data_IF_777869943637
#
_entry.id   IF_777869943637
#
_cell.length_a   1.000
_cell.length_b   1.000
_cell.length_c   1.000
_cell.angle_alpha   90.00
_cell.angle_beta   90.00
_cell.angle_gamma   90.00
#
_symmetry.space_group_name_H-M   'P 1'
#
loop_
_entity.id
_entity.type
_entity.pdbx_description
1 polymer ?
#
# COMPACT_ATOMS: atom_id res chain seq x y z
N UNK A 1 -29.83 -52.35 11.95
CA UNK A 1 -28.36 -53.30 11.88
C UNK A 1 -28.69 -53.99 10.30
N UNK A 2 -28.15 -54.38 9.67
CA UNK A 2 -26.72 -54.76 9.79
C UNK A 2 -25.93 -53.92 8.30
N UNK A 3 -24.98 -53.15 8.81
CA UNK A 3 -23.85 -52.56 8.24
C UNK A 3 -22.83 -53.40 7.19
N UNK A 4 -22.31 -52.64 6.18
CA UNK A 4 -21.70 -53.30 4.82
C UNK A 4 -20.85 -52.38 5.19
N UNK A 5 -19.34 -51.56 6.13
CA UNK A 5 -18.26 -51.63 5.93
C UNK A 5 -17.40 -52.04 4.47
N UNK A 6 -17.45 -52.15 3.49
CA UNK A 6 -16.56 -52.21 2.44
C UNK A 6 -15.54 -51.11 2.71
N UNK A 7 -14.23 -51.94 3.85
CA UNK A 7 -12.97 -51.53 3.63
C UNK A 7 -12.17 -51.96 1.73
N UNK A 8 -11.52 -50.62 1.24
CA UNK A 8 -11.10 -50.51 0.17
C UNK A 8 -10.21 -51.80 -0.24
N UNK A 9 -9.95 -52.82 0.51
CA UNK A 9 -9.21 -54.11 0.23
C UNK A 9 -9.78 -55.17 -0.85
N UNK A 10 -11.30 -54.94 -0.67
CA UNK A 10 -12.20 -56.07 -1.05
C UNK A 10 -12.55 -55.70 -2.54
N UNK A 11 -12.40 -54.83 -3.13
CA UNK A 11 -12.90 -54.19 -4.53
C UNK A 11 -12.04 -55.13 -5.59
N UNK A 12 -12.87 -55.62 -6.34
CA UNK A 12 -12.14 -56.03 -7.68
C UNK A 12 -11.44 -55.52 -8.54
N UNK A 13 -10.28 -55.69 -9.55
CA UNK A 13 -9.29 -54.99 -10.01
C UNK A 13 -10.21 -54.19 -11.48
N UNK A 14 -11.34 -54.64 -11.67
CA UNK A 14 -12.44 -54.33 -13.13
C UNK A 14 -13.10 -52.91 -11.91
N UNK A 15 -13.55 -53.22 -10.70
CA UNK A 15 -14.07 -52.09 -9.96
C UNK A 15 -13.41 -51.06 -9.37
N UNK A 16 -12.39 -51.36 -9.12
CA UNK A 16 -10.98 -50.48 -9.17
C UNK A 16 -10.72 -49.35 -9.97
N UNK A 17 -10.80 -50.21 -10.98
CA UNK A 17 -9.87 -49.51 -12.24
C UNK A 17 -11.80 -48.06 -12.71
N UNK A 18 -12.45 -48.93 -12.48
CA UNK A 18 -13.53 -48.29 -12.79
C UNK A 18 -13.80 -46.79 -11.56
N UNK A 19 -13.84 -47.30 -10.85
CA UNK A 19 -13.92 -45.75 -9.62
C UNK A 19 -12.58 -44.91 -9.92
N UNK A 20 -11.38 -45.55 -10.24
CA UNK A 20 -10.14 -44.77 -10.53
C UNK A 20 -10.59 -43.62 -11.92
N UNK A 21 -11.14 -44.21 -13.18
CA UNK A 21 -11.43 -43.44 -13.74
C UNK A 21 -12.81 -42.70 -13.36
N UNK A 22 -13.54 -43.18 -12.85
CA UNK A 22 -14.47 -42.32 -12.53
C UNK A 22 -13.91 -40.87 -11.46
N UNK A 23 -13.25 -41.38 -10.71
CA UNK A 23 -12.51 -40.00 -9.87
C UNK A 23 -11.70 -39.20 -10.63
N UNK A 24 -11.05 -40.00 -11.63
CA UNK A 24 -9.88 -39.25 -12.66
C UNK A 24 -11.07 -38.14 -13.30
N UNK A 25 -12.12 -38.69 -14.06
CA UNK A 25 -13.29 -37.90 -14.74
C UNK A 25 -13.88 -36.99 -13.62
N UNK A 26 -14.13 -37.23 -12.60
CA UNK A 26 -14.56 -36.31 -12.02
C UNK A 26 -13.76 -35.18 -11.45
N UNK A 27 -12.34 -35.74 -11.03
CA UNK A 27 -11.17 -34.47 -10.85
C UNK A 27 -11.00 -33.86 -12.60
N UNK A 28 -11.27 -34.26 -13.45
CA UNK A 28 -11.05 -33.62 -15.12
C UNK A 28 -12.12 -32.46 -15.24
N UNK A 29 -13.64 -32.91 -14.89
CA UNK A 29 -14.47 -31.92 -14.61
C UNK A 29 -14.58 -31.19 -13.51
N UNK A 30 -13.98 -31.82 -12.23
CA UNK A 30 -14.19 -30.75 -11.13
C UNK A 30 -12.67 -29.82 -11.59
N UNK A 31 -12.03 -29.71 -12.84
CA UNK A 31 -10.83 -29.04 -13.25
C UNK A 31 -11.02 -28.39 -14.26
N UNK A 32 -12.26 -28.45 -15.22
CA UNK A 32 -12.90 -28.19 -16.60
C UNK A 32 -14.10 -26.87 -15.87
N UNK A 33 -14.94 -27.40 -14.76
CA UNK A 33 -15.58 -26.31 -14.02
C UNK A 33 -14.96 -25.62 -12.91
N UNK A 34 -13.77 -25.79 -12.82
CA UNK A 34 -12.96 -24.38 -12.42
C UNK A 34 -12.34 -23.27 -13.01
N UNK A 35 -12.20 -24.13 -14.00
CA UNK A 35 -11.14 -22.91 -15.67
C UNK A 35 -12.54 -22.42 -15.72
N UNK A 36 -13.60 -22.59 -15.79
CA UNK A 36 -14.63 -21.72 -15.89
C UNK A 36 -14.98 -20.57 -15.01
N UNK A 37 -14.66 -20.35 -13.81
CA UNK A 37 -14.69 -19.88 -12.71
C UNK A 37 -14.03 -18.71 -12.56
N UNK A 38 -12.29 -19.00 -13.02
CA UNK A 38 -11.03 -18.57 -13.09
C UNK A 38 -10.99 -17.83 -14.15
N UNK A 39 -10.66 -16.91 -14.25
CA UNK A 39 -10.37 -15.85 -15.24
C UNK A 39 -8.85 -15.64 -15.30
N UNK A 40 -8.10 -15.71 -16.17
CA UNK A 40 -6.30 -15.35 -16.02
C UNK A 40 -6.86 -14.18 -17.16
N UNK A 41 -5.93 -13.06 -16.34
CA UNK A 41 -5.94 -12.02 -17.49
C UNK A 41 -4.36 -11.53 -17.64
N UNK A 42 -3.30 -12.31 -16.82
CA UNK A 42 -1.85 -12.29 -17.39
C UNK A 42 -1.45 -13.48 -16.68
N UNK A 43 -0.01 -13.64 -16.70
CA UNK A 43 0.45 -14.67 -16.11
C UNK A 43 0.90 -15.04 -14.76
N UNK A 44 0.83 -13.54 -14.05
CA UNK A 44 0.68 -13.45 -12.74
C UNK A 44 -0.93 -13.34 -11.98
N UNK A 45 -1.82 -13.08 -12.74
CA UNK A 45 -3.16 -11.86 -12.67
C UNK A 45 -4.50 -13.62 -12.75
N UNK A 46 -5.06 -14.01 -11.66
CA UNK A 46 -6.21 -14.75 -11.61
C UNK A 46 -6.90 -13.83 -11.22
N UNK A 47 -8.41 -13.55 -11.70
CA UNK A 47 -9.66 -13.61 -11.06
C UNK A 47 -10.47 -14.79 -11.13
N UNK A 48 -10.91 -15.11 -9.45
CA UNK A 48 -11.77 -15.58 -9.21
C UNK A 48 -13.11 -15.26 -8.67
N UNK A 49 -14.14 -16.14 -9.20
CA UNK A 49 -15.52 -15.51 -9.03
C UNK A 49 -15.98 -16.77 -7.59
N UNK A 50 -14.88 -17.40 -7.01
CA UNK A 50 -15.50 -17.63 -5.90
C UNK A 50 -14.88 -17.09 -4.97
N UNK A 51 -15.61 -17.04 -3.60
CA UNK A 51 -15.09 -16.72 -2.46
C UNK A 51 -13.68 -17.01 -1.61
N UNK A 52 -12.97 -16.61 -1.41
CA UNK A 52 -11.45 -17.28 -1.03
C UNK A 52 -11.47 -18.00 -0.24
N UNK A 53 -11.78 -17.06 1.58
CA UNK A 53 -12.11 -17.79 2.56
C UNK A 53 -13.10 -19.39 2.24
N UNK A 54 -13.81 -19.61 1.26
CA UNK A 54 -14.45 -21.18 0.82
C UNK A 54 -13.70 -21.85 0.80
N UNK A 55 -12.39 -21.12 -0.38
CA UNK A 55 -11.25 -22.61 -0.93
C UNK A 55 -10.14 -22.63 -0.23
N UNK A 56 -10.17 -21.97 0.87
CA UNK A 56 -9.11 -21.75 2.38
C UNK A 56 -9.97 -22.78 3.09
N UNK A 57 -11.56 -22.66 3.91
CA UNK A 57 -13.01 -23.29 4.34
C UNK A 57 -12.20 -25.28 3.84
N UNK A 58 -12.34 -25.22 2.29
CA UNK A 58 -12.01 -26.63 1.47
C UNK A 58 -10.87 -26.87 1.48
N UNK A 59 -10.04 -26.33 1.66
CA UNK A 59 -8.51 -26.83 1.93
C UNK A 59 -7.52 -26.76 0.35
N UNK A 60 -8.03 -25.84 -0.16
CA UNK A 60 -7.91 -25.89 -1.94
C UNK A 60 -6.87 -24.44 -1.99
N UNK A 61 -7.01 -23.32 -0.78
CA UNK A 61 -6.01 -22.63 -0.94
C UNK A 61 -4.86 -22.91 0.49
N UNK A 62 -4.09 -22.58 0.40
CA UNK A 62 -2.21 -22.94 0.91
C UNK A 62 -2.43 -21.47 2.53
N UNK A 63 -2.23 -21.81 3.55
CA UNK A 63 -1.92 -20.71 4.33
C UNK A 63 -1.22 -19.38 3.70
N UNK A 64 -1.25 -18.30 5.19
CA UNK A 64 -0.71 -17.20 4.36
C UNK A 64 0.31 -17.01 5.28
N UNK A 65 1.55 -16.16 5.39
CA UNK A 65 2.00 -15.46 6.65
C UNK A 65 1.89 -14.60 7.00
N UNK A 66 1.22 -13.43 5.96
CA UNK A 66 0.74 -12.63 6.77
C UNK A 66 -0.63 -12.08 6.07
N UNK A 67 -1.27 -10.72 6.83
CA UNK A 67 -2.79 -10.01 6.18
C UNK A 67 -2.50 -8.84 6.21
N UNK A 68 -2.59 -8.08 4.78
CA UNK A 68 -3.11 -7.15 5.59
C UNK A 68 -4.44 -6.59 5.01
N UNK A 69 -5.48 -5.63 5.86
CA UNK A 69 -6.25 -5.01 5.98
C UNK A 69 -6.91 -4.03 5.30
N UNK A 70 -7.58 -3.86 4.85
CA UNK A 70 -7.74 -2.57 4.06
C UNK A 70 -9.56 -2.20 3.79
N UNK A 71 -9.98 -1.13 3.52
CA UNK A 71 -11.38 -0.58 3.14
C UNK A 71 -12.09 -0.80 1.68
N UNK A 72 -12.67 -1.03 1.14
CA UNK A 72 -13.76 -0.63 -0.21
C UNK A 72 -12.89 1.06 -0.61
N UNK A 73 -12.94 0.61 -1.84
CA UNK A 73 -12.88 1.73 -2.46
C UNK A 73 -14.15 2.13 -3.23
N UNK A 74 -14.21 3.36 -3.30
CA UNK A 74 -15.43 4.26 -3.54
C UNK A 74 -15.95 3.93 -4.72
N UNK A 75 -15.02 3.27 -5.78
CA UNK A 75 -15.43 3.37 -7.01
C UNK A 75 -16.42 1.97 -7.36
N UNK A 76 -16.41 1.13 -6.32
CA UNK A 76 -17.55 -0.21 -6.36
C UNK A 76 -18.80 0.49 -6.29
N UNK A 77 -18.87 1.82 -6.21
CA UNK A 77 -20.50 2.23 -5.72
C UNK A 77 -19.98 3.37 -7.66
N UNK A 78 -21.73 2.66 -8.17
CA UNK A 78 -21.77 3.06 -9.54
C UNK A 78 -22.59 2.08 -10.86
N UNK A 79 -22.84 2.12 -11.40
CA UNK A 79 -23.32 1.13 -12.77
C UNK A 79 -24.48 0.27 -11.97
N UNK A 80 -25.48 1.06 -10.98
CA UNK A 80 -26.56 -0.14 -10.30
C UNK A 80 -26.62 -0.06 -8.99
N UNK A 81 -25.39 -0.43 -8.38
CA UNK A 81 -24.36 -0.78 -7.06
C UNK A 81 -24.79 0.27 -6.64
N UNK A 82 -25.63 0.74 -5.24
CA UNK A 82 -25.35 1.78 -4.01
C UNK A 82 -24.56 0.98 -3.30
N UNK A 83 -23.67 1.64 -1.58
CA UNK A 83 -22.70 1.07 -1.11
C UNK A 83 -23.55 0.53 -0.40
N UNK A 84 -24.82 0.20 0.15
CA UNK A 84 -25.25 -0.87 1.17
C UNK A 84 -25.48 -2.28 0.30
N UNK A 85 -25.29 -2.07 -0.93
CA UNK A 85 -25.77 -3.24 -2.35
C UNK A 85 -24.85 -4.43 -1.83
N UNK A 86 -23.47 -3.94 -1.23
CA UNK A 86 -22.03 -3.96 -1.59
C UNK A 86 -21.63 -4.68 0.02
N UNK A 87 -21.84 -3.49 0.95
CA UNK A 87 -21.94 -3.82 2.12
C UNK A 87 -22.68 -4.54 2.90
N UNK A 88 -23.82 -5.17 2.71
CA UNK A 88 -25.02 -5.65 3.16
C UNK A 88 -24.94 -7.07 2.27
N UNK A 89 -24.92 -6.77 1.05
CA UNK A 89 -25.25 -7.79 -0.30
C UNK A 89 -24.42 -8.80 -0.35
N UNK A 90 -23.10 -8.14 -0.47
CA UNK A 90 -21.74 -9.27 -1.08
C UNK A 90 -21.17 -9.22 -0.07
N UNK A 91 -20.86 -8.16 1.10
CA UNK A 91 -19.57 -8.84 2.21
C UNK A 91 -20.41 -8.90 3.20
N UNK A 92 -22.10 -9.18 3.61
CA UNK A 92 -22.91 -9.46 4.57
C UNK A 92 -22.29 -8.79 5.73
N UNK A 93 -21.54 -7.87 5.87
CA UNK A 93 -20.99 -6.64 6.78
C UNK A 93 -20.21 -7.60 8.06
N UNK A 94 -19.46 -8.19 7.01
CA UNK A 94 -18.01 -8.99 7.53
C UNK A 94 -16.97 -8.65 6.16
N UNK A 95 -15.85 -8.77 6.65
CA UNK A 95 -14.40 -8.79 6.40
C UNK A 95 -14.39 -9.68 4.92
N UNK A 96 -13.93 -9.09 4.06
CA UNK A 96 -13.84 -9.89 2.75
C UNK A 96 -12.42 -10.41 2.82
N UNK A 97 -12.14 -11.21 2.22
CA UNK A 97 -10.94 -11.94 1.42
C UNK A 97 -10.98 -12.01 0.30
N UNK A 98 -10.22 -10.68 -0.17
CA UNK A 98 -10.31 -10.16 -1.84
C UNK A 98 -9.15 -10.19 -2.36
N UNK A 99 -8.09 -11.06 -1.81
CA UNK A 99 -7.01 -10.59 -2.57
C UNK A 99 -5.67 -11.80 -1.69
N UNK A 100 -5.11 -13.00 -2.34
CA UNK A 100 -3.79 -13.19 -2.02
C UNK A 100 -2.79 -13.03 -2.88
N UNK A 101 -1.57 -12.60 -2.28
CA UNK A 101 -0.60 -12.23 -3.21
C UNK A 101 0.71 -13.48 -2.69
N UNK A 102 1.01 -13.91 -3.83
CA UNK A 102 2.22 -14.65 -3.54
C UNK A 102 3.72 -14.56 -4.03
N UNK A 103 4.53 -13.34 -2.92
CA UNK A 103 5.47 -13.22 -3.10
C UNK A 103 6.94 -14.40 -3.09
N UNK A 104 8.43 -14.60 -3.74
CA UNK A 104 9.10 -16.01 -3.70
C UNK A 104 9.32 -15.54 -1.99
N UNK A 105 9.04 -15.05 -1.29
CA UNK A 105 9.79 -14.98 0.60
C UNK A 105 8.27 -15.21 1.04
N UNK A 106 7.42 -15.20 0.47
CA UNK A 106 5.79 -15.55 1.09
C UNK A 106 5.03 -14.96 0.77
N UNK A 107 3.29 -15.87 1.12
CA UNK A 107 2.07 -15.34 1.06
C UNK A 107 0.70 -14.19 1.77
N UNK A 108 0.54 -13.20 1.56
CA UNK A 108 0.24 -11.80 1.93
C UNK A 108 -1.56 -11.94 1.97
N UNK A 109 -2.77 -12.36 2.49
CA UNK A 109 -3.63 -11.84 2.19
C UNK A 109 -4.44 -10.97 2.30
N UNK A 110 -5.27 -9.97 1.82
CA UNK A 110 -5.85 -8.94 1.83
C UNK A 110 -7.12 -9.30 2.36
N UNK A 111 -7.68 -8.76 3.46
CA UNK A 111 -8.98 -8.22 4.04
C UNK A 111 -10.08 -7.55 3.87
N UNK A 112 -11.04 -6.91 3.09
CA UNK A 112 -11.13 -5.99 2.59
C UNK A 112 -12.41 -5.62 3.48
N UNK A 113 -12.48 -4.33 4.68
CA UNK A 113 -13.66 -4.20 5.52
C UNK A 113 -14.86 -3.22 4.45
N UNK A 114 -15.97 -4.04 5.17
CA UNK A 114 -17.17 -3.35 4.24
C UNK A 114 -17.36 -1.70 4.68
N UNK A 115 -16.41 -1.01 4.39
CA UNK A 115 -16.54 0.56 4.46
C UNK A 115 -15.87 0.96 4.02
N UNK A 116 -15.75 1.83 2.74
CA UNK A 116 -14.97 3.52 2.46
C UNK A 116 -14.16 4.02 3.14
N UNK A 117 -13.02 4.39 2.60
CA UNK A 117 -12.21 5.41 3.21
C UNK A 117 -12.81 6.31 3.50
N UNK A 118 -14.07 7.15 3.04
CA UNK A 118 -14.40 8.29 2.84
C UNK A 118 -15.59 8.28 4.87
N UNK A 119 -15.82 6.49 4.81
CA UNK A 119 -16.66 6.60 6.22
C UNK A 119 -15.32 6.40 7.84
N UNK A 120 -14.22 6.46 7.02
CA UNK A 120 -13.80 5.39 8.40
C UNK A 120 -13.79 6.64 9.39
N UNK A 121 -13.52 7.83 9.59
CA UNK A 121 -13.64 8.45 10.52
C UNK A 121 -14.89 8.74 11.38
N UNK A 122 -16.53 8.74 10.59
CA UNK A 122 -17.48 8.77 11.70
C UNK A 122 -17.73 7.73 12.27
N UNK A 123 -17.69 6.71 11.72
CA UNK A 123 -17.74 5.15 12.17
C UNK A 123 -16.49 3.96 12.45
N UNK A 124 -15.06 5.19 13.70
CA UNK A 124 -14.42 4.47 14.14
C UNK A 124 -14.42 3.43 14.68
N UNK A 125 -15.60 2.96 15.41
CA UNK A 125 -16.36 2.21 16.89
C UNK A 125 -16.45 0.86 15.89
N UNK A 126 -16.74 1.00 14.72
CA UNK A 126 -17.28 0.05 13.68
C UNK A 126 -16.38 -0.33 12.70
N UNK A 127 -15.19 0.65 12.81
CA UNK A 127 -13.96 -0.04 12.03
C UNK A 127 -13.00 -0.35 12.99
N UNK A 128 -13.26 -0.51 14.34
CA UNK A 128 -12.52 -1.03 15.35
C UNK A 128 -13.07 -2.59 15.67
N UNK A 129 -13.81 -2.81 15.56
CA UNK A 129 -15.27 -4.19 15.72
C UNK A 129 -14.54 -5.06 14.48
N UNK A 130 -14.78 -4.04 13.44
CA UNK A 130 -14.31 -5.17 11.93
C UNK A 130 -12.63 -5.04 11.91
N UNK A 131 -11.94 -4.51 12.41
CA UNK A 131 -9.92 -4.88 12.41
C UNK A 131 -10.23 -6.21 13.59
N UNK A 132 -10.87 -6.12 14.71
CA UNK A 132 -11.02 -6.90 15.45
C UNK A 132 -11.24 -8.99 14.91
N UNK A 133 -12.72 -8.16 14.07
CA UNK A 133 -13.14 -9.41 13.20
C UNK A 133 -11.90 -10.32 12.24
N UNK A 134 -11.50 -8.96 11.48
CA UNK A 134 -10.29 -9.47 10.66
C UNK A 134 -9.21 -10.60 11.46
N UNK A 135 -8.67 -9.64 12.89
CA UNK A 135 -7.70 -10.59 13.58
C UNK A 135 -7.40 -12.34 13.85
N UNK A 136 -9.20 -12.42 13.96
CA UNK A 136 -9.54 -13.63 13.90
C UNK A 136 -9.78 -14.57 12.82
N UNK A 137 -10.07 -13.64 11.62
CA UNK A 137 -9.76 -14.59 10.30
C UNK A 137 -8.51 -14.52 10.12
N UNK A 138 -7.66 -13.85 10.26
CA UNK A 138 -6.13 -13.72 10.13
C UNK A 138 -5.37 -14.92 10.44
N UNK A 139 -5.41 -15.30 11.82
CA UNK A 139 -5.41 -16.07 12.58
C UNK A 139 -5.71 -17.53 12.13
N UNK A 140 -6.79 -17.69 11.44
CA UNK A 140 -7.41 -19.10 10.85
C UNK A 140 -6.94 -19.17 9.84
N UNK A 141 -6.37 -17.95 9.20
CA UNK A 141 -5.67 -18.34 7.56
C UNK A 141 -4.24 -18.38 8.18
N UNK A 142 -3.69 -18.55 9.10
CA UNK A 142 -2.35 -18.78 9.59
C UNK A 142 -1.12 -17.79 9.77
N UNK A 143 -1.56 -16.53 9.48
CA UNK A 143 -1.18 -15.25 9.69
C UNK A 143 -0.08 -15.39 11.15
N UNK A 144 0.89 -14.78 11.10
CA UNK A 144 1.25 -14.00 11.91
C UNK A 144 1.26 -12.82 12.32
N UNK A 145 1.11 -12.16 11.18
CA UNK A 145 1.22 -10.30 11.44
C UNK A 145 -0.33 -9.89 10.56
N UNK A 146 0.01 -9.02 11.24
CA UNK A 146 -1.65 -8.20 10.31
C UNK A 146 -1.09 -6.56 9.58
N UNK A 147 -1.32 -5.75 8.99
CA UNK A 147 -1.15 -4.74 8.82
C UNK A 147 -2.31 -3.92 8.60
N UNK A 148 -2.44 -2.68 9.04
CA UNK A 148 -3.62 -2.32 8.74
C UNK A 148 -3.45 -0.95 7.93
N UNK A 149 -3.84 -0.74 6.31
CA UNK A 149 -3.24 0.10 5.53
C UNK A 149 -4.20 1.21 5.39
N UNK A 150 -4.20 2.31 4.46
CA UNK A 150 -5.07 3.21 4.09
C UNK A 150 -4.83 4.25 5.61
N UNK A 151 -6.03 4.77 5.51
CA UNK A 151 -6.39 5.51 6.74
C UNK A 151 -6.79 4.90 8.54
N UNK A 152 -7.02 3.43 7.95
CA UNK A 152 -7.21 2.87 9.30
C UNK A 152 -6.00 3.03 10.51
N UNK A 153 -5.22 3.05 10.45
CA UNK A 153 -4.20 3.30 11.60
C UNK A 153 -4.54 4.81 12.29
N UNK A 154 -4.79 5.81 11.42
CA UNK A 154 -5.22 7.10 11.72
C UNK A 154 -7.05 6.98 12.50
N UNK A 155 -7.85 6.29 11.88
CA UNK A 155 -8.76 5.90 12.43
C UNK A 155 -9.03 5.06 14.19
N UNK A 156 -8.26 4.52 14.04
CA UNK A 156 -7.63 3.39 15.33
C UNK A 156 -6.84 3.24 16.29
N UNK A 157 -6.53 5.43 15.93
CA UNK A 157 -5.64 5.77 17.06
C UNK A 157 -3.90 5.06 17.40
N UNK A 158 -4.18 4.97 15.35
CA UNK A 158 -2.54 3.95 15.21
C UNK A 158 -2.30 3.11 15.92
N UNK A 159 -3.60 1.95 15.52
CA UNK A 159 -3.78 0.92 16.21
C UNK A 159 -4.34 0.36 17.66
N UNK A 160 -3.93 1.52 18.31
CA UNK A 160 -3.96 1.66 19.96
C UNK A 160 -5.68 1.70 20.27
N UNK A 161 -6.61 1.01 19.67
CA UNK A 161 -8.29 1.41 20.38
C UNK A 161 -7.89 -0.35 20.04
N UNK A 162 -7.76 -0.95 19.43
CA UNK A 162 -8.01 -2.46 18.94
C UNK A 162 -7.17 -3.27 19.86
N UNK A 163 -8.29 -3.74 20.61
CA UNK A 163 -7.73 -5.49 21.66
C UNK A 163 -7.31 -6.25 20.83
N UNK A 164 -5.72 -6.70 20.97
CA UNK A 164 -5.12 -7.67 21.00
C UNK A 164 -5.42 -8.86 21.60
N UNK A 165 -5.41 -9.58 21.75
CA UNK A 165 -5.74 -11.10 21.74
C UNK A 165 -4.27 -12.06 21.81
N UNK A 166 -4.10 -12.71 23.02
CA UNK A 166 -2.51 -13.39 23.22
C UNK A 166 -1.87 -14.41 21.97
N UNK A 167 -3.36 -14.86 21.69
CA UNK A 167 -3.27 -16.07 20.26
C UNK A 167 -3.04 -14.97 18.91
N UNK A 168 -3.78 -13.86 19.02
CA UNK A 168 -4.06 -13.30 17.34
C UNK A 168 -2.67 -12.67 17.42
N UNK A 169 -2.89 -12.48 15.69
CA UNK A 169 -0.92 -12.16 14.49
C UNK A 169 -0.69 -10.80 15.30
N UNK A 170 0.53 -10.32 15.51
CA UNK A 170 1.02 -9.05 15.48
C UNK A 170 0.12 -8.22 14.55
N UNK A 171 0.17 -6.89 14.85
CA UNK A 171 -0.62 -5.58 14.30
C UNK A 171 0.36 -4.67 14.47
N UNK A 172 0.88 -3.94 12.85
CA UNK A 172 1.44 -3.27 12.38
C UNK A 172 0.66 -2.29 11.61
N UNK A 173 0.70 -1.00 11.67
CA UNK A 173 0.04 0.08 11.28
C UNK A 173 0.74 0.11 9.40
N UNK A 174 2.02 -0.55 9.74
CA UNK A 174 2.47 -0.67 8.25
C UNK A 174 3.52 0.38 7.67
N UNK A 175 3.75 1.54 8.85
CA UNK A 175 4.18 2.66 8.83
C UNK A 175 5.75 2.82 8.59
N UNK A 176 6.28 2.02 9.30
CA UNK A 176 7.80 1.99 9.22
C UNK A 176 8.24 1.46 7.71
N UNK A 177 7.90 0.21 7.18
CA UNK A 177 8.15 0.17 5.73
C UNK A 177 7.53 1.04 4.65
N UNK A 178 6.11 1.67 4.79
CA UNK A 178 5.71 3.07 3.99
C UNK A 178 6.75 4.35 4.22
N UNK A 179 7.33 4.44 5.15
CA UNK A 179 8.46 5.59 5.70
C UNK A 179 9.76 5.21 4.51
N UNK A 180 9.71 4.27 5.06
CA UNK A 180 11.13 3.55 3.70
C UNK A 180 10.67 3.84 2.52
N UNK A 181 9.81 3.15 1.61
CA UNK A 181 9.41 3.26 0.37
C UNK A 181 8.94 4.94 0.01
N UNK A 182 8.56 6.09 0.95
CA UNK A 182 9.05 7.22 0.16
C UNK A 182 9.78 7.89 0.35
N UNK A 183 11.20 7.23 1.41
CA UNK A 183 12.33 7.67 1.03
C UNK A 183 13.20 6.93 -0.65
N UNK A 184 12.75 6.22 -0.68
CA UNK A 184 12.99 5.28 -2.26
C UNK A 184 12.46 6.21 -2.83
N UNK A 185 11.58 6.70 -3.11
CA UNK A 185 10.52 7.19 -4.40
C UNK A 185 11.11 8.46 -4.56
N UNK A 186 11.81 9.24 -3.18
CA UNK A 186 12.16 10.69 -3.48
C UNK A 186 13.52 10.10 -4.00
N UNK A 187 14.80 9.80 -3.74
CA UNK A 187 16.00 8.72 -4.57
C UNK A 187 15.74 8.42 -5.63
N UNK A 188 14.16 7.98 -6.38
CA UNK A 188 14.14 7.60 -7.68
C UNK A 188 14.00 8.46 -8.44
N UNK A 189 13.02 9.69 -7.70
CA UNK A 189 12.53 10.73 -8.54
C UNK A 189 13.91 12.06 -8.59
N UNK A 190 14.59 12.27 -7.59
CA UNK A 190 15.69 12.99 -7.88
C UNK A 190 16.73 12.32 -8.97
N UNK A 191 17.09 10.88 -8.92
CA UNK A 191 17.74 9.93 -9.86
C UNK A 191 16.80 10.30 -11.28
N UNK A 192 15.82 10.38 -11.39
CA UNK A 192 15.12 10.27 -13.27
C UNK A 192 15.51 11.60 -13.26
N UNK A 193 15.19 13.08 -12.13
CA UNK A 193 15.05 14.14 -12.35
C UNK A 193 17.00 14.39 -13.00
N UNK A 194 17.79 13.38 -12.62
CA UNK A 194 19.09 14.21 -12.71
C UNK A 194 19.48 14.89 -11.63
N UNK A 195 19.10 15.02 -10.86
CA UNK A 195 19.53 16.06 -9.67
C UNK A 195 19.93 15.43 -8.28
N UNK A 196 20.96 16.22 -7.19
CA UNK A 196 21.29 15.62 -5.99
C UNK A 196 20.30 16.30 -4.77
N UNK A 197 20.00 15.59 -3.97
CA UNK A 197 19.14 15.91 -2.71
C UNK A 197 19.69 17.29 -1.81
N UNK A 198 21.26 17.49 -2.06
CA UNK A 198 21.89 17.87 -1.71
C UNK A 198 21.48 19.38 -1.71
N UNK A 199 21.23 19.68 -3.58
CA UNK A 199 21.16 21.22 -3.68
C UNK A 199 19.42 21.68 -3.71
N UNK A 200 18.53 20.94 -2.95
CA UNK A 200 17.08 20.58 -3.10
C UNK A 200 17.15 21.95 -1.78
N UNK A 201 16.26 22.49 -2.12
CA UNK A 201 15.30 23.09 -1.25
C UNK A 201 13.77 22.18 -0.81
N UNK A 202 13.57 21.83 0.17
CA UNK A 202 13.15 20.52 0.66
C UNK A 202 11.81 21.11 1.58
N UNK A 203 10.30 20.75 1.06
CA UNK A 203 9.24 21.08 1.70
C UNK A 203 8.93 19.51 1.84
N UNK A 204 8.52 19.30 3.47
CA UNK A 204 7.42 18.26 4.16
C UNK A 204 6.28 19.26 4.31
N UNK A 205 5.19 18.23 3.78
CA UNK A 205 3.79 18.62 3.67
C UNK A 205 2.66 17.86 4.10
N UNK A 206 2.64 17.76 5.74
CA UNK A 206 1.91 16.61 7.02
C UNK A 206 2.91 16.66 7.16
N UNK A 207 3.39 16.30 8.81
CA UNK A 207 4.35 16.12 9.75
C UNK A 207 3.55 15.33 10.76
N UNK A 208 2.70 14.30 9.90
CA UNK A 208 1.98 12.81 10.58
C UNK A 208 3.11 11.70 11.19
N UNK A 209 2.76 10.59 11.28
CA UNK A 209 2.68 9.32 11.51
C UNK A 209 4.55 9.40 10.50
N UNK A 210 3.54 9.16 9.30
CA UNK A 210 4.89 8.60 8.03
C UNK A 210 5.32 10.28 7.81
N UNK A 211 5.11 11.41 7.94
CA UNK A 211 5.77 12.69 7.25
C UNK A 211 6.57 12.65 8.19
N UNK A 212 7.10 12.62 9.54
CA UNK A 212 7.47 12.89 10.77
C UNK A 212 8.84 11.80 10.91
N UNK A 213 8.66 10.16 9.92
CA UNK A 213 9.23 9.41 9.94
C UNK A 213 10.14 8.93 8.44
N UNK A 214 9.84 9.76 7.50
CA UNK A 214 10.58 9.81 6.48
C UNK A 214 11.26 10.96 6.56
N UNK A 215 11.00 12.29 6.73
CA UNK A 215 12.03 12.98 7.33
C UNK A 215 12.84 13.13 7.70
N UNK A 216 12.69 11.98 8.92
CA UNK A 216 13.89 11.70 10.14
C UNK A 216 14.60 10.73 9.26
N UNK A 217 14.10 9.63 8.32
CA UNK A 217 14.70 8.54 7.91
C UNK A 217 15.43 8.87 6.84
N UNK A 218 15.11 9.76 6.17
CA UNK A 218 15.58 10.56 5.10
C UNK A 218 17.29 11.26 5.40
N UNK A 219 17.22 11.96 6.43
CA UNK A 219 18.59 12.83 7.33
C UNK A 219 18.99 11.65 7.66
N UNK A 220 19.14 10.72 8.20
CA UNK A 220 19.74 9.52 8.73
C UNK A 220 20.39 8.99 7.52
N UNK A 221 19.99 8.61 6.29
CA UNK A 221 20.26 7.84 5.13
C UNK A 221 20.61 7.87 3.86
N UNK A 222 19.77 9.48 3.87
CA UNK A 222 20.56 10.11 2.61
C UNK A 222 21.56 11.79 3.16
N UNK A 223 21.85 12.24 1.66
CA UNK A 223 22.76 13.73 2.36
C UNK A 223 21.74 14.95 2.55
N UNK A 224 21.69 15.24 3.23
CA UNK A 224 21.28 16.51 4.06
C UNK A 224 20.78 17.38 2.58
N UNK A 225 19.28 17.85 2.21
CA UNK A 225 19.17 19.14 1.56
C UNK A 225 19.72 20.44 2.25
N UNK A 226 19.97 21.58 0.98
CA UNK A 226 20.39 22.89 1.20
C UNK A 226 19.29 23.19 2.35
N UNK A 227 18.04 23.46 2.30
CA UNK A 227 17.06 24.01 2.88
C UNK A 227 15.85 22.79 2.91
N UNK A 228 15.00 23.25 4.28
CA UNK A 228 14.40 22.18 5.10
C UNK A 228 13.11 23.65 5.33
N UNK A 229 11.80 23.16 4.88
CA UNK A 229 10.86 23.78 5.36
C UNK A 229 9.46 22.80 5.51
N UNK A 230 9.24 22.71 6.88
CA UNK A 230 8.31 22.01 7.67
C UNK A 230 7.11 22.67 7.73
N UNK A 231 5.63 21.86 7.03
CA UNK A 231 4.32 22.57 6.78
C UNK A 231 3.56 21.74 7.07
N UNK A 232 2.99 22.13 8.37
CA UNK A 232 1.47 21.57 9.14
C UNK A 232 1.08 22.42 9.73
N UNK A 233 -0.79 22.20 10.40
CA UNK A 233 -1.26 22.98 10.67
C UNK A 233 -0.63 23.44 12.30
N UNK A 234 -1.26 25.24 11.97
CA UNK A 234 -0.49 25.60 12.96
C UNK A 234 -0.74 25.25 14.60
N UNK A 235 -1.92 24.69 15.17
CA UNK A 235 -1.80 24.00 16.44
C UNK A 235 -0.73 23.00 16.43
N UNK A 236 -0.05 22.13 15.64
CA UNK A 236 1.21 21.41 15.38
C UNK A 236 2.76 22.34 15.99
N UNK A 237 2.33 23.37 16.66
CA UNK A 237 3.36 24.63 16.57
C UNK A 237 4.45 23.45 16.94
N UNK A 238 4.29 23.62 18.82
CA UNK A 238 4.82 22.61 20.23
C UNK A 238 5.57 21.46 19.66
N UNK A 239 5.14 20.49 18.51
CA UNK A 239 5.09 19.73 18.18
C UNK A 239 6.38 19.69 17.32
N UNK A 240 6.24 20.52 16.23
CA UNK A 240 7.30 20.60 15.22
C UNK A 240 8.37 21.51 16.02
N UNK A 241 8.62 22.70 17.27
CA UNK A 241 9.05 22.92 17.81
C UNK A 241 9.83 21.75 18.20
N UNK A 242 9.64 20.93 19.01
CA UNK A 242 10.16 19.76 19.57
C UNK A 242 11.24 19.28 17.97
N UNK A 243 10.08 18.77 17.34
CA UNK A 243 11.04 18.07 15.90
C UNK A 243 12.06 18.57 15.39
N UNK A 244 11.97 20.01 15.43
CA UNK A 244 13.24 21.04 14.56
C UNK A 244 14.03 20.47 15.88
N UNK A 245 14.10 20.88 16.76
CA UNK A 245 15.27 20.55 17.86
C UNK A 245 15.85 19.57 17.46
N UNK A 246 15.00 17.76 17.56
CA UNK A 246 15.60 16.78 17.20
C UNK A 246 16.37 16.72 15.88
N UNK A 247 15.77 17.54 14.78
CA UNK A 247 16.40 17.22 13.42
C UNK A 247 17.98 18.06 13.58
N UNK A 248 17.87 19.46 15.28
CA UNK A 248 18.84 19.46 14.77
C UNK A 248 20.25 19.01 15.68
N UNK A 249 19.70 18.53 16.80
CA UNK A 249 20.49 18.22 18.00
C UNK A 249 20.77 16.67 17.92
N UNK A 250 19.91 15.62 17.58
CA UNK A 250 19.80 14.52 16.92
C UNK A 250 20.47 13.88 15.59
N UNK A 251 19.61 14.54 14.38
CA UNK A 251 20.33 14.32 13.05
C UNK A 251 21.06 15.34 12.31
N UNK A 252 21.88 16.10 13.25
CA UNK A 252 22.69 17.55 12.99
C UNK A 252 22.73 17.92 11.69
N UNK A 253 21.25 17.95 11.63
CA UNK A 253 21.29 19.15 10.14
C UNK A 253 21.40 20.49 10.42
N UNK A 254 22.78 20.54 9.68
CA UNK A 254 22.96 22.12 9.71
C UNK A 254 22.51 23.47 8.25
N UNK A 255 21.71 22.55 7.31
CA UNK A 255 21.02 23.60 6.55
C UNK A 255 20.01 24.39 7.23
N UNK A 256 19.07 25.45 6.40
CA UNK A 256 18.05 26.30 6.97
C UNK A 256 17.31 25.74 6.77
N UNK A 257 16.51 26.16 8.01
CA UNK A 257 15.46 25.03 8.53
C UNK A 257 14.07 25.55 8.89
N UNK A 258 12.89 25.50 8.67
CA UNK A 258 11.89 27.10 8.62
C UNK A 258 10.56 25.91 9.08
N UNK A 259 9.50 26.65 9.94
CA UNK A 259 8.51 25.91 10.32
C UNK A 259 7.01 26.83 9.03
N UNK A 260 6.88 26.32 8.05
CA UNK A 260 5.69 27.33 7.24
C UNK A 260 3.91 26.32 8.07
N UNK A 261 3.74 27.43 9.10
CA UNK A 261 2.01 26.64 9.09
C UNK A 261 1.20 27.06 8.01
N UNK A 262 0.44 25.75 7.65
CA UNK A 262 -0.90 25.76 6.85
C UNK A 262 -1.88 26.23 7.73
N UNK A 263 -3.12 26.54 6.79
CA UNK A 263 -4.42 26.50 7.23
C UNK A 263 -5.27 25.59 6.24
N UNK A 264 -5.67 26.29 5.02
CA UNK A 264 -6.27 25.14 4.03
C UNK A 264 -5.75 24.42 3.05
N UNK A 265 -4.54 25.69 2.83
CA UNK A 265 -3.59 25.24 1.56
C UNK A 265 -2.35 25.74 2.10
N UNK A 266 -1.55 25.33 1.61
CA UNK A 266 -0.09 25.68 1.51
C UNK A 266 0.24 26.97 1.44
N UNK A 267 1.22 27.61 2.23
CA UNK A 267 1.78 29.28 2.44
C UNK A 267 2.47 29.44 1.15
N UNK A 268 2.95 30.54 0.89
CA UNK A 268 3.81 30.59 0.13
C UNK A 268 5.27 30.13 -0.17
N UNK A 269 5.72 29.88 1.39
CA UNK A 269 7.16 29.30 1.25
C UNK A 269 7.27 27.98 0.86
N UNK A 270 6.07 27.30 0.49
CA UNK A 270 6.31 25.55 0.12
C UNK A 270 6.37 26.06 -1.46
N UNK A 271 5.72 26.93 -2.07
CA UNK A 271 6.19 27.02 -3.49
C UNK A 271 7.49 27.55 -3.92
N UNK A 272 8.39 28.09 -3.24
CA UNK A 272 10.11 28.32 -3.36
C UNK A 272 10.47 27.03 -3.20
N UNK A 273 9.95 25.67 -2.88
CA UNK A 273 10.64 24.71 -2.60
C UNK A 273 10.77 24.23 -4.16
N UNK A 274 12.33 23.69 -4.09
CA UNK A 274 12.50 22.74 -5.17
C UNK A 274 12.02 21.54 -5.18
N UNK A 275 11.51 21.17 -4.35
CA UNK A 275 11.13 19.14 -3.75
C UNK A 275 10.09 19.38 -2.95
N UNK A 276 9.09 18.73 -2.88
CA UNK A 276 7.95 18.39 -2.09
C UNK A 276 7.54 17.12 -1.74
N UNK A 277 7.75 16.74 -0.75
CA UNK A 277 7.15 15.30 -0.13
C UNK A 277 5.87 15.37 0.73
N UNK A 278 4.99 15.12 0.49
CA UNK A 278 3.41 14.75 0.55
C UNK A 278 3.06 13.52 1.50
N UNK A 279 2.91 13.90 2.68
CA UNK A 279 2.08 12.73 3.84
C UNK A 279 1.15 13.52 4.71
N UNK A 280 0.23 14.15 3.99
CA UNK A 280 -1.20 14.01 4.53
C UNK A 280 -2.40 13.73 4.54
N UNK A 281 -3.90 14.06 5.15
CA UNK A 281 -4.91 12.81 4.64
C UNK A 281 -6.01 14.22 4.57
N UNK A 282 -4.96 15.45 4.22
CA UNK A 282 -6.26 16.57 3.00
C UNK A 282 -5.72 16.85 1.83
N UNK A 283 -7.13 16.45 1.12
CA UNK A 283 -6.80 16.59 -0.35
C UNK A 283 -6.40 17.88 -1.09
N UNK A 284 -5.66 18.31 -2.24
CA UNK A 284 -5.48 19.28 -2.85
C UNK A 284 -5.01 20.46 -1.68
N UNK A 285 -4.78 19.99 -1.32
CA UNK A 285 -3.59 21.19 0.04
C UNK A 285 -2.24 22.25 -0.65
N UNK A 286 -1.70 21.63 -1.69
CA UNK A 286 -0.99 22.24 -2.92
C UNK A 286 -1.53 22.05 -4.33
N UNK A 287 -1.52 23.92 -4.74
CA UNK A 287 -1.98 24.09 -6.01
C UNK A 287 -0.77 23.97 -7.13
N UNK A 288 -1.15 22.61 -7.74
CA UNK A 288 -0.37 22.56 -8.98
C UNK A 288 -0.17 23.89 -9.77
N UNK A 289 -1.02 24.93 -10.10
CA UNK A 289 -0.47 25.87 -11.12
C UNK A 289 0.47 27.24 -10.44
N UNK A 290 0.40 26.92 -9.26
CA UNK A 290 1.49 27.80 -8.20
C UNK A 290 2.89 27.42 -8.42
N UNK A 291 3.46 26.08 -8.59
CA UNK A 291 4.30 25.22 -8.25
C UNK A 291 5.51 25.93 -9.32
N UNK A 292 6.38 26.46 -9.00
CA UNK A 292 7.45 26.86 -9.70
C UNK A 292 8.07 25.86 -11.06
N UNK A 293 8.32 25.97 -12.16
CA UNK A 293 9.04 25.27 -13.07
C UNK A 293 10.54 24.48 -12.29
N UNK A 294 10.43 23.60 -12.26
CA UNK A 294 11.53 22.42 -12.11
C UNK A 294 11.42 21.39 -10.52
N UNK A 295 9.35 22.03 -10.70
CA UNK A 295 9.74 21.20 -8.77
C UNK A 295 9.01 19.32 -9.29
N UNK A 296 9.65 19.14 -8.13
CA UNK A 296 9.54 17.87 -7.58
C UNK A 296 8.77 17.28 -6.78
N UNK A 297 8.40 16.46 -6.69
CA UNK A 297 6.99 16.24 -5.68
C UNK A 297 7.00 14.01 -5.75
N UNK A 298 6.74 14.11 -4.57
CA UNK A 298 6.53 12.26 -4.32
C UNK A 298 5.66 12.88 -2.97
N UNK A 299 4.07 12.10 -3.23
CA UNK A 299 3.18 12.59 -2.43
C UNK A 299 2.70 10.64 -1.89
N UNK A 300 2.60 10.62 -0.37
CA UNK A 300 2.38 9.86 -0.09
C UNK A 300 0.78 10.01 0.73
N UNK A 301 0.22 10.72 0.14
CA UNK A 301 -0.59 11.54 0.82
C UNK A 301 -2.24 10.56 0.11
N UNK A 302 -2.93 10.62 1.24
CA UNK A 302 -4.54 9.89 0.73
C UNK A 302 -5.78 10.32 1.63
N UNK A 303 -6.66 11.20 0.75
CA UNK A 303 -6.28 11.17 -0.75
C UNK A 303 -5.13 12.19 -1.14
N UNK A 304 -4.46 12.48 -2.47
CA UNK A 304 -3.45 13.40 -3.31
C UNK A 304 -3.67 14.32 -2.61
N UNK A 305 -2.23 15.55 -2.04
CA UNK A 305 -1.88 16.63 -1.27
C UNK A 305 -2.28 17.44 -2.52
N UNK A 306 -2.10 16.90 -3.91
CA UNK A 306 -2.64 17.84 -5.33
C UNK A 306 -3.30 17.49 -6.08
N UNK A 307 -4.31 18.49 -7.08
CA UNK A 307 -5.16 17.58 -8.56
C UNK A 307 -4.54 16.83 -9.09
N UNK A 308 -4.38 15.81 -9.47
CA UNK A 308 -3.87 14.33 -10.53
C UNK A 308 -3.87 14.84 -11.87
N UNK A 309 -5.56 15.27 -12.10
CA UNK A 309 -5.19 15.98 -13.42
C UNK A 309 -4.54 16.67 -14.03
N UNK A 310 -4.88 18.04 -12.82
CA UNK A 310 -3.82 19.32 -13.43
C UNK A 310 -2.51 18.92 -13.66
N UNK A 311 -2.40 18.02 -12.52
CA UNK A 311 -0.46 18.09 -12.66
C UNK A 311 -0.17 16.76 -13.50
N UNK A 312 -1.06 15.97 -14.21
CA UNK A 312 -0.91 14.94 -15.72
C UNK A 312 -0.85 16.25 -16.74
N UNK A 313 -1.90 17.11 -16.86
CA UNK A 313 -1.65 18.09 -17.87
C UNK A 313 -0.33 19.20 -18.11
N UNK A 314 -0.64 19.51 -16.70
CA UNK A 314 0.93 20.53 -16.77
C UNK A 314 2.53 19.53 -17.01
N UNK A 315 2.77 18.43 -16.69
CA UNK A 315 3.72 17.56 -17.07
C UNK A 315 3.53 17.57 -19.03
N UNK A 316 2.24 17.02 -19.65
CA UNK A 316 2.60 16.71 -20.81
C UNK A 316 2.14 17.95 -21.60
N UNK A 317 1.81 18.97 -21.01
CA UNK A 317 1.73 20.12 -22.09
C UNK A 317 2.80 21.16 -21.84
N UNK A 318 3.33 21.40 -20.48
CA UNK A 318 4.94 22.13 -20.13
C UNK A 318 5.90 21.13 -19.83
N UNK A 319 5.92 19.71 -19.17
CA UNK A 319 6.90 19.19 -18.92
C UNK A 319 7.83 19.72 -17.78
N UNK A 320 7.65 20.46 -17.17
CA UNK A 320 8.10 21.72 -16.13
C UNK A 320 7.82 21.11 -14.71
N UNK A 321 7.13 19.77 -14.71
CA UNK A 321 7.05 19.51 -13.23
C UNK A 321 7.53 17.64 -13.13
N UNK A 322 7.70 17.25 -11.85
CA UNK A 322 7.60 15.82 -12.26
C UNK A 322 7.26 15.30 -10.76
N UNK A 323 6.49 13.98 -10.79
CA UNK A 323 5.61 13.52 -9.38
C UNK A 323 5.73 12.10 -9.55
N UNK A 324 5.68 11.53 -8.32
CA UNK A 324 5.02 10.45 -8.07
C UNK A 324 4.68 10.20 -7.17
N UNK A 325 3.75 9.04 -6.51
CA UNK A 325 3.62 8.40 -5.50
C UNK A 325 4.67 8.08 -4.55
N UNK A 326 4.39 8.29 -3.24
CA UNK A 326 5.22 7.51 -1.95
C UNK A 326 4.23 6.42 -1.44
N UNK A 327 5.12 5.66 -0.88
CA UNK A 327 4.60 4.51 -0.51
C UNK A 327 4.66 3.04 -1.59
N UNK A 328 4.75 3.35 -2.70
CA UNK A 328 4.62 2.55 -3.62
C UNK A 328 6.09 1.56 -4.02
N UNK A 329 6.26 0.19 -4.11
CA UNK A 329 7.61 -0.65 -4.23
C UNK A 329 7.36 -1.44 -5.76
N UNK A 330 8.40 -1.36 -6.02
CA UNK A 330 8.66 -2.63 -6.91
C UNK A 330 9.22 -3.36 -6.13
N UNK A 331 8.37 -4.86 -6.44
CA UNK A 331 9.44 -6.13 -5.53
C UNK A 331 10.23 -6.79 -6.82
N UNK A 332 11.61 -7.42 -6.35
CA UNK A 332 12.37 -7.77 -7.29
C UNK A 332 12.24 -9.23 -7.77
N UNK A 333 10.88 -9.64 -7.43
CA UNK A 333 10.32 -10.85 -8.45
C UNK A 333 8.74 -10.53 -9.17
N UNK A 334 7.85 -11.62 -9.68
CA UNK A 334 7.00 -11.10 -9.67
C UNK A 334 6.33 -11.86 -8.91
N UNK A 335 4.75 -11.11 -8.74
CA UNK A 335 3.47 -10.89 -7.07
C UNK A 335 2.74 -12.06 -8.28
N UNK A 336 2.79 -13.28 -7.56
CA UNK A 336 0.90 -13.77 -8.72
C UNK A 336 0.10 -13.47 -7.35
N UNK A 337 -1.26 -13.09 -8.31
CA UNK A 337 -2.28 -12.67 -7.42
C UNK A 337 -3.44 -13.32 -7.82
N UNK A 338 -3.92 -13.67 -7.22
CA UNK A 338 -5.38 -14.50 -6.67
C UNK A 338 -6.61 -13.43 -6.51
N UNK A 339 -7.46 -12.70 -6.84
CA UNK A 339 -8.45 -11.38 -6.73
C UNK A 339 -9.52 -12.42 -6.56
N UNK A 340 -10.26 -11.74 -5.88
CA UNK A 340 -11.74 -12.29 -5.53
C UNK A 340 -12.87 -11.21 -6.31
N UNK A 341 -13.01 -11.51 -7.81
CA UNK A 341 -14.36 -10.13 -8.22
C UNK A 341 -15.62 -11.18 -7.84
N UNK A 342 -16.63 -10.54 -7.52
CA UNK A 342 -18.05 -11.27 -7.44
C UNK A 342 -18.37 -11.05 -9.37
N UNK A 343 -19.02 -11.44 -9.49
CA UNK A 343 -19.25 -11.52 -11.11
C UNK A 343 -19.98 -10.14 -11.63
N UNK A 344 -20.79 -9.52 -10.89
CA UNK A 344 -21.48 -8.40 -10.35
C UNK A 344 -21.01 -6.90 -10.08
N UNK A 345 -19.32 -7.40 -9.44
CA UNK A 345 -18.49 -6.11 -9.55
C UNK A 345 -17.21 -5.64 -10.52
N UNK A 346 -17.34 -7.15 -11.37
CA UNK A 346 -15.82 -7.06 -12.80
C UNK A 346 -15.76 -5.79 -13.04
N UNK A 347 -16.87 -4.82 -13.63
CA UNK A 347 -16.93 -3.67 -13.86
C UNK A 347 -15.82 -2.59 -13.42
N UNK A 348 -15.82 -3.12 -11.83
CA UNK A 348 -15.45 -2.42 -11.17
C UNK A 348 -14.03 -2.25 -10.81
N UNK A 349 -13.41 -3.47 -11.66
CA UNK A 349 -11.85 -3.39 -11.48
C UNK A 349 -10.87 -3.06 -12.60
N UNK A 350 -10.31 -2.78 -11.75
CA UNK A 350 -9.22 -1.92 -12.88
C UNK A 350 -8.06 -2.28 -12.22
N UNK A 351 -7.25 -3.41 -12.48
CA UNK A 351 -6.08 -4.04 -12.97
C UNK A 351 -5.11 -4.12 -14.04
N UNK A 352 -4.54 -2.92 -14.14
CA UNK A 352 -3.67 -2.95 -15.31
C UNK A 352 -2.93 -4.98 -15.50
N UNK A 353 -3.04 -5.14 -16.68
CA UNK A 353 -2.08 -6.51 -16.51
C UNK A 353 -0.84 -6.32 -17.02
N UNK A 354 0.19 -5.28 -16.47
CA UNK A 354 1.44 -5.32 -17.12
C UNK A 354 2.46 -5.37 -16.18
N UNK A 355 4.05 -5.20 -16.96
CA UNK A 355 4.99 -5.63 -15.92
C UNK A 355 5.12 -5.23 -14.88
N UNK A 356 4.99 -3.37 -14.85
CA UNK A 356 4.72 -2.31 -13.58
C UNK A 356 3.89 -2.88 -12.71
N UNK A 357 2.69 -3.36 -12.82
CA UNK A 357 2.01 -3.95 -11.88
C UNK A 357 2.22 -5.34 -11.28
N UNK A 358 2.54 -6.14 -12.21
CA UNK A 358 3.03 -7.78 -12.04
C UNK A 358 4.30 -7.32 -10.39
N UNK A 359 4.84 -6.40 -10.33
CA UNK A 359 6.05 -6.31 -9.17
C UNK A 359 5.77 -4.94 -8.18
N UNK A 360 3.98 -4.38 -8.29
CA UNK A 360 3.66 -3.25 -7.77
C UNK A 360 3.35 -4.05 -6.44
N UNK A 361 3.55 -3.16 -4.94
CA UNK A 361 3.23 -3.55 -4.24
C UNK A 361 3.40 -2.61 -3.05
N UNK A 362 2.52 -2.03 -2.06
CA UNK A 362 2.77 -1.10 -1.25
C UNK A 362 3.14 -1.33 0.17
N UNK A 363 3.93 -0.54 0.97
CA UNK A 363 5.01 -0.64 2.00
C UNK A 363 3.83 -1.04 3.28
N UNK A 364 2.64 -0.35 2.95
CA UNK A 364 1.77 -0.99 4.15
C UNK A 364 1.19 -2.16 3.81
N UNK A 365 1.12 -2.84 2.73
CA UNK A 365 0.74 -4.79 2.47
C UNK A 365 2.21 -4.96 2.79
N UNK A 366 3.58 -4.69 2.46
CA UNK A 366 5.04 -5.44 2.51
C UNK A 366 5.02 -5.57 4.15
N UNK A 367 4.47 -4.69 4.80
CA UNK A 367 4.99 -4.66 6.14
C UNK A 367 4.52 -5.79 7.22
N UNK A 368 3.11 -6.30 6.28
CA UNK A 368 3.06 -7.71 7.38
C UNK A 368 3.66 -8.98 7.36
N UNK A 369 3.95 -9.18 6.32
CA UNK A 369 4.96 -10.26 5.85
C UNK A 369 6.45 -9.81 6.35
N UNK A 370 6.54 -8.46 6.71
CA UNK A 370 8.13 -8.28 7.23
C UNK A 370 8.21 -9.06 8.57
N UNK A 371 7.18 -8.01 9.24
CA UNK A 371 6.68 -8.41 10.48
C UNK A 371 6.70 -10.13 11.42
N UNK A 372 5.79 -10.67 10.15
CA UNK A 372 5.31 -11.92 10.56
C UNK A 372 6.17 -13.14 10.03
N UNK A 373 7.00 -12.81 9.46
CA UNK A 373 8.00 -13.78 8.31
C UNK A 373 9.49 -13.46 8.75
N UNK A 374 9.98 -12.34 9.09
CA UNK A 374 11.24 -11.95 9.05
C UNK A 374 11.19 -11.40 10.56
N UNK A 375 10.57 -11.10 11.32
CA UNK A 375 10.25 -10.72 12.76
C UNK A 375 11.07 -9.01 13.05
N UNK A 376 10.76 -8.82 12.06
CA UNK A 376 11.10 -7.46 11.77
C UNK A 376 10.06 -6.69 12.70
N UNK A 377 10.82 -5.11 13.33
CA UNK A 377 9.69 -4.48 14.75
C UNK A 377 8.03 -4.27 13.63
N UNK A 378 7.15 -4.34 14.49
CA UNK A 378 6.20 -3.87 14.09
C UNK A 378 5.86 -2.64 14.38
N UNK A 379 4.95 -1.69 14.09
CA UNK A 379 4.52 -0.52 14.44
C UNK A 379 3.21 0.08 15.04
N UNK A 380 3.34 -0.02 16.39
CA UNK A 380 1.91 0.57 17.15
C UNK A 380 2.24 1.82 17.27
N UNK A 381 1.04 3.09 17.28
CA UNK A 381 1.52 4.46 17.60
C UNK A 381 2.19 4.86 16.30
N UNK A 382 3.49 6.35 16.97
CA UNK A 382 4.41 6.12 15.98
C UNK A 382 5.36 5.40 15.33
N UNK A 383 6.05 6.01 14.70
CA UNK A 383 7.13 4.84 14.04
C UNK A 383 8.53 5.65 14.80
N UNK A 384 9.02 4.34 15.26
CA UNK A 384 10.32 4.91 16.10
C UNK A 384 11.59 5.37 15.08
N UNK A 385 12.44 5.66 14.76
CA UNK A 385 13.33 6.37 14.13
C UNK A 385 13.96 4.94 13.61
N UNK A 386 14.71 3.57 14.64
CA UNK A 386 15.27 2.85 14.68
C UNK A 386 14.59 1.89 13.47
N UNK A 387 13.21 1.72 14.04
CA UNK A 387 12.33 0.73 13.60
C UNK A 387 12.22 0.97 11.40
N UNK A 388 12.24 2.67 11.32
CA UNK A 388 12.43 3.02 10.22
C UNK A 388 13.87 2.61 9.30
N UNK A 389 14.77 2.98 9.87
CA UNK A 389 16.38 2.81 9.16
C UNK A 389 16.22 1.07 9.11
N UNK A 390 15.81 0.45 10.23
CA UNK A 390 15.66 -1.19 9.87
C UNK A 390 14.89 -1.34 8.89
N UNK A 391 13.68 -1.42 8.48
CA UNK A 391 13.06 -1.54 7.24
C UNK A 391 13.42 -1.01 6.42
N UNK A 392 14.01 0.28 6.21
CA UNK A 392 14.73 0.83 4.96
C UNK A 392 15.90 0.01 4.41
N UNK A 393 16.84 -0.62 5.19
CA UNK A 393 18.09 -1.31 4.88
C UNK A 393 17.60 -3.10 4.18
N UNK A 394 16.22 -3.48 5.26
CA UNK A 394 15.37 -4.61 4.41
C UNK A 394 15.12 -4.35 3.39
N UNK A 395 14.63 -3.63 3.02
CA UNK A 395 13.81 -2.98 1.35
C UNK A 395 15.47 -3.10 0.46
N UNK A 396 16.51 -2.35 0.80
CA UNK A 396 17.64 -2.45 0.21
C UNK A 396 18.33 -3.69 -0.32
N UNK A 397 18.52 -4.65 1.01
CA UNK A 397 19.11 -5.66 0.89
C UNK A 397 18.21 -6.77 0.25
N UNK A 398 16.78 -7.05 0.51
CA UNK A 398 16.04 -8.17 -0.15
C UNK A 398 15.80 -7.07 -1.67
N UNK A 399 16.33 -6.38 -2.23
CA UNK A 399 15.92 -5.48 -3.89
C UNK A 399 14.87 -5.32 -3.95
N UNK A 400 14.39 -4.72 -3.26
CA UNK A 400 13.26 -3.62 -3.20
C UNK A 400 13.44 -2.19 -4.02
N UNK A 401 13.12 -1.76 -4.54
CA UNK A 401 12.81 -0.78 -5.54
C UNK A 401 12.06 0.15 -5.14
N UNK A 402 11.89 1.81 -5.42
CA UNK A 402 10.80 2.21 -5.55
C UNK A 402 10.43 2.04 -6.76
N UNK A 403 8.80 2.16 -6.89
CA UNK A 403 7.95 2.17 -8.31
C UNK A 403 8.50 3.09 -8.91
N UNK A 404 8.13 2.34 -10.01
CA UNK A 404 8.18 3.53 -11.29
C UNK A 404 7.16 4.68 -11.09
N UNK A 405 8.01 6.03 -12.07
CA UNK A 405 7.30 7.20 -11.59
C UNK A 405 5.67 6.65 -11.76
N UNK A 406 4.49 7.02 -11.66
CA UNK A 406 3.36 6.86 -11.23
C UNK A 406 1.81 8.00 -10.52
N UNK A 407 1.27 8.19 -10.63
CA UNK A 407 -0.17 8.45 -9.96
C UNK A 407 -1.38 7.82 -10.30
N UNK A 408 -2.19 6.73 -9.21
CA UNK A 408 -2.51 6.04 -9.28
C UNK A 408 -2.33 4.93 -10.24
N UNK A 409 -3.44 5.06 -11.98
CA UNK A 409 -2.88 3.90 -12.51
C UNK A 409 -1.90 4.41 -13.81
N UNK A 410 -2.09 5.50 -13.53
CA UNK A 410 -1.04 6.11 -14.41
C UNK A 410 0.49 6.36 -14.40
N UNK A 411 1.36 6.18 -15.62
CA UNK A 411 2.77 5.86 -15.41
C UNK A 411 2.96 7.43 -16.30
N UNK A 412 4.16 7.49 -15.57
CA UNK A 412 4.79 8.80 -16.24
C UNK A 412 5.79 8.61 -17.31
N UNK A 413 5.42 8.66 -18.27
CA UNK A 413 6.35 8.38 -19.52
C UNK A 413 7.55 8.64 -19.65
N UNK A 414 8.65 7.49 -20.09
CA UNK A 414 10.09 7.67 -20.20
C UNK A 414 10.18 9.38 -20.91
N UNK A 415 9.93 9.66 -22.11
CA UNK A 415 9.75 10.71 -22.77
C UNK A 415 10.00 12.10 -21.67
N UNK A 416 8.41 11.79 -21.15
CA UNK A 416 8.19 12.82 -20.17
C UNK A 416 9.43 13.60 -19.35
N UNK A 417 9.79 12.26 -18.77
CA UNK A 417 10.86 12.57 -18.05
C UNK A 417 12.06 12.60 -18.90
N UNK A 418 12.52 12.55 -19.74
CA UNK A 418 13.97 12.72 -20.48
C UNK A 418 13.25 14.39 -20.98
N UNK A 419 12.23 14.92 -21.43
CA UNK A 419 12.12 16.23 -21.39
C UNK A 419 12.24 17.14 -20.38
N UNK A 420 11.77 16.47 -19.26
CA UNK A 420 12.14 17.34 -17.63
C UNK A 420 13.67 17.64 -17.56
N UNK A 421 14.06 16.24 -17.70
CA UNK A 421 15.52 16.55 -17.00
C UNK A 421 16.83 17.13 -18.12
N UNK A 422 16.43 17.11 -19.51
CA UNK A 422 16.63 17.94 -20.06
C UNK A 422 16.69 19.58 -19.70
N UNK A 423 15.54 19.57 -19.17
CA UNK A 423 15.53 21.40 -18.96
C UNK A 423 15.82 21.74 -17.73
N UNK A 424 15.39 21.08 -16.38
CA UNK A 424 15.97 20.56 -15.42
C UNK A 424 16.71 20.02 -14.67
N UNK A 425 17.38 19.31 -15.15
CA UNK A 425 18.62 18.45 -14.34
C UNK A 425 19.68 19.07 -14.37
N UNK A 426 20.76 18.70 -13.59
CA UNK A 426 21.74 19.17 -13.49
C UNK A 426 22.88 19.15 -14.83
N UNK A 427 23.33 20.05 -14.84
CA UNK A 427 24.30 19.94 -16.05
C UNK A 427 25.52 18.77 -15.72
N UNK A 428 25.91 17.74 -16.42
CA UNK A 428 26.82 16.78 -16.55
C UNK A 428 28.06 17.53 -16.18
N UNK A 429 28.69 17.37 -15.73
CA UNK A 429 29.81 18.29 -15.10
C UNK A 429 31.13 17.84 -16.08
#
# INVERSE_FOLDING_TARGET
MSSVSSSLPTLTPELKNKLLAQLSQRAKTSNDAQEALETRLAPWLILDQRPLLTLFAAGEEAPVDAVSITCLNDRVVGKGFNLRDITHGICGDLPLLSNIRQLPEGRIATLTLPRTYGQIYSQSGDIVRLVEQSLHIAHSLGARAVSLTGLIPSATRYGQAIRHQANQPLITTGHATTTSAVVLSLQKLLQSAGRDLADEDLSFIGLGSVGTAALSLMLTVLPHPRSLTLCDLYTRRDALETLMRYLREELHYQGELRFAPSQRTCPEEIYQATTLVGATNVPNVVDVARLRPGSLIVDDSDPHCFDVAQAIERLETQSDILFTEGGALRAPGEIQHRIYVPKALEWALQYPADDDNAHHITGCILSSLFSGKFDYPATLGMVEPQHAVTHYQALVERGYQAANLHCGFWRVPASAIAAFRRHFGAEEA
#
